data_IF_291064101528
#
_entry.id   IF_291064101528
#
_cell.length_a   1.000
_cell.length_b   1.000
_cell.length_c   1.000
_cell.angle_alpha   90.00
_cell.angle_beta   90.00
_cell.angle_gamma   90.00
#
_symmetry.space_group_name_H-M   'P 1'
#
loop_
_entity.id
_entity.type
_entity.pdbx_description
1 polymer ?
#
# COMPACT_ATOMS: atom_id res chain seq x y z
N UNK A 1 -15.70 -50.93 43.47
CA UNK A 1 -14.93 -49.52 43.89
C UNK A 1 -16.07 -48.27 43.55
N UNK A 2 -16.58 -48.02 44.74
CA UNK A 2 -17.57 -47.08 45.24
C UNK A 2 -16.75 -45.95 45.09
N UNK A 3 -16.90 -45.21 44.02
CA UNK A 3 -16.77 -43.45 43.72
C UNK A 3 -17.02 -42.60 44.95
N UNK A 4 -16.24 -42.47 45.98
CA UNK A 4 -16.41 -41.15 47.21
C UNK A 4 -16.30 -39.99 46.58
N UNK A 5 -17.66 -39.40 46.67
CA UNK A 5 -18.00 -37.81 46.35
C UNK A 5 -17.19 -37.12 46.98
N UNK A 6 -16.28 -36.43 46.44
CA UNK A 6 -15.72 -35.42 46.69
C UNK A 6 -16.19 -34.39 47.35
N UNK A 7 -15.92 -33.82 48.38
CA UNK A 7 -16.80 -32.81 49.11
C UNK A 7 -16.46 -31.43 48.98
N UNK A 8 -15.61 -31.67 47.25
CA UNK A 8 -15.13 -30.06 46.97
C UNK A 8 -16.02 -28.80 46.95
N UNK A 9 -16.22 -28.19 48.21
CA UNK A 9 -16.71 -26.70 48.15
C UNK A 9 -16.45 -26.05 46.84
N UNK A 10 -16.68 -25.67 45.56
CA UNK A 10 -16.31 -24.64 45.06
C UNK A 10 -15.98 -23.31 45.57
N UNK A 11 -15.04 -23.09 45.38
CA UNK A 11 -14.10 -21.47 45.34
C UNK A 11 -14.84 -20.59 45.21
N UNK A 12 -15.32 -20.01 45.10
CA UNK A 12 -15.91 -19.06 44.44
C UNK A 12 -14.34 -17.82 43.97
N UNK A 13 -13.85 -17.46 42.90
CA UNK A 13 -12.92 -16.87 42.94
C UNK A 13 -13.91 -15.54 42.33
N UNK A 14 -14.21 -14.59 42.89
CA UNK A 14 -14.38 -13.05 42.66
C UNK A 14 -13.68 -12.41 42.04
N UNK A 15 -13.11 -12.39 41.01
CA UNK A 15 -12.12 -11.10 40.39
C UNK A 15 -12.88 -10.14 39.70
N UNK A 16 -12.70 -8.74 40.25
CA UNK A 16 -13.16 -7.46 40.18
C UNK A 16 -11.68 -7.23 39.15
N UNK A 17 -11.71 -6.60 37.87
CA UNK A 17 -11.54 -6.34 36.73
C UNK A 17 -12.28 -5.76 36.12
N UNK A 18 -11.38 -4.22 36.15
CA UNK A 18 -12.26 -3.28 35.43
C UNK A 18 -11.34 -3.38 34.00
N UNK A 19 -12.63 -3.42 32.81
CA UNK A 19 -11.66 -4.08 31.71
C UNK A 19 -12.33 -2.62 30.95
N UNK A 20 -11.33 -1.79 30.26
CA UNK A 20 -11.46 -0.79 29.75
C UNK A 20 -11.40 -0.71 28.46
N UNK A 21 -12.77 -0.62 27.70
CA UNK A 21 -12.63 -1.24 26.30
C UNK A 21 -13.17 0.06 25.35
N UNK A 22 -11.70 0.08 24.62
CA UNK A 22 -11.41 1.22 23.83
C UNK A 22 -12.44 0.61 22.54
N UNK A 23 -13.18 1.79 21.72
CA UNK A 23 -13.88 1.53 21.19
C UNK A 23 -13.56 1.44 19.87
N UNK A 24 -13.00 0.86 19.34
CA UNK A 24 -12.26 1.20 17.85
C UNK A 24 -12.93 1.98 16.87
N UNK A 25 -14.16 1.88 16.73
CA UNK A 25 -15.10 2.84 15.89
C UNK A 25 -14.79 4.24 16.05
N UNK A 26 -14.52 4.57 17.44
CA UNK A 26 -14.04 6.15 17.90
C UNK A 26 -12.90 6.46 17.68
N UNK A 27 -11.99 5.37 18.04
CA UNK A 27 -10.44 5.57 17.58
C UNK A 27 -10.27 5.47 15.95
N UNK A 28 -10.99 5.44 15.01
CA UNK A 28 -10.98 5.58 13.58
C UNK A 28 -11.78 6.64 13.54
N UNK A 29 -12.46 7.26 13.76
CA UNK A 29 -13.17 8.50 13.53
C UNK A 29 -12.22 9.91 14.09
N UNK A 30 -11.49 9.72 15.71
CA UNK A 30 -10.43 10.29 15.88
C UNK A 30 -9.36 10.55 15.04
N UNK A 31 -9.12 9.03 14.19
CA UNK A 31 -8.20 9.25 13.71
C UNK A 31 -8.34 9.94 12.18
N UNK A 32 -9.12 9.49 11.91
CA UNK A 32 -9.97 10.88 10.55
C UNK A 32 -10.41 11.93 10.30
N UNK A 33 -10.37 12.76 12.01
CA UNK A 33 -10.18 14.28 12.35
C UNK A 33 -9.14 14.15 12.69
N UNK A 34 -8.09 14.03 12.62
CA UNK A 34 -6.68 14.53 13.00
C UNK A 34 -6.20 14.52 11.47
N UNK A 35 -6.38 13.40 10.86
CA UNK A 35 -5.85 13.30 9.20
C UNK A 35 -6.19 14.32 8.82
N UNK A 36 -7.49 14.36 8.64
CA UNK A 36 -8.40 15.53 7.54
C UNK A 36 -8.28 16.95 8.03
N UNK A 37 -8.23 17.24 9.44
CA UNK A 37 -8.40 18.82 9.89
C UNK A 37 -6.82 19.44 10.99
N UNK A 38 -6.15 18.59 10.90
CA UNK A 38 -4.68 18.67 11.31
C UNK A 38 -3.72 19.65 10.76
N UNK A 39 -3.37 20.98 10.91
CA UNK A 39 -2.61 21.51 9.64
C UNK A 39 -1.32 20.98 9.73
N UNK A 40 -0.92 20.44 10.64
CA UNK A 40 0.91 20.00 10.65
C UNK A 40 0.74 18.34 9.71
N UNK A 41 0.29 17.73 9.90
CA UNK A 41 -0.51 16.04 8.86
C UNK A 41 -0.92 16.67 7.97
N UNK A 42 -1.49 17.78 7.56
CA UNK A 42 -2.03 17.84 6.05
C UNK A 42 -0.61 18.79 5.36
N UNK A 43 -0.15 19.61 6.02
CA UNK A 43 1.33 20.15 5.42
C UNK A 43 2.30 19.38 5.22
N UNK A 44 2.58 17.93 5.73
CA UNK A 44 3.12 16.59 6.08
C UNK A 44 2.84 15.63 4.48
N UNK A 45 1.41 15.67 4.61
CA UNK A 45 1.00 15.20 3.31
C UNK A 45 1.26 15.78 2.35
N UNK A 46 1.08 16.96 2.13
CA UNK A 46 1.45 17.74 0.87
C UNK A 46 2.68 17.49 0.12
N UNK A 47 3.71 17.70 1.17
CA UNK A 47 5.10 17.28 1.00
C UNK A 47 5.10 16.07 0.43
N UNK A 48 4.13 14.89 0.94
CA UNK A 48 4.10 13.85 0.35
C UNK A 48 3.77 13.34 -1.03
N UNK A 49 2.96 14.13 -1.88
CA UNK A 49 1.93 14.47 -2.91
C UNK A 49 2.27 15.41 -4.22
N UNK A 50 3.21 15.54 -4.23
CA UNK A 50 4.02 15.72 -5.25
C UNK A 50 4.20 14.58 -6.35
N UNK A 51 3.61 14.08 -6.82
CA UNK A 51 3.82 13.36 -8.01
C UNK A 51 4.09 14.69 -9.16
N UNK A 52 5.46 14.57 -9.32
CA UNK A 52 6.17 15.32 -10.11
C UNK A 52 5.05 15.73 -11.24
N UNK A 53 4.84 17.08 -11.76
CA UNK A 53 3.81 16.84 -13.10
C UNK A 53 4.48 16.34 -14.25
N UNK A 54 4.35 15.03 -14.54
CA UNK A 54 5.25 14.35 -15.46
C UNK A 54 4.28 14.28 -16.66
N UNK A 55 4.21 14.71 -17.64
CA UNK A 55 3.75 13.94 -19.21
C UNK A 55 4.61 12.74 -20.00
N UNK A 56 3.67 11.56 -20.38
CA UNK A 56 3.93 10.59 -21.03
C UNK A 56 3.20 11.36 -22.32
N UNK A 57 4.22 10.82 -23.51
CA UNK A 57 3.83 11.52 -25.11
C UNK A 57 2.34 9.77 -25.61
N UNK A 58 2.99 8.95 -24.80
CA UNK A 58 2.15 7.80 -25.23
C UNK A 58 2.16 6.74 -24.29
N UNK A 59 1.00 6.11 -23.39
CA UNK A 59 0.52 5.33 -22.45
C UNK A 59 1.12 3.69 -23.10
N UNK A 60 0.83 2.69 -24.62
CA UNK A 60 1.59 1.85 -25.01
C UNK A 60 2.67 2.39 -26.49
N UNK A 61 3.79 1.28 -25.96
CA UNK A 61 4.81 1.81 -26.96
C UNK A 61 4.41 0.16 -27.76
N UNK A 62 4.11 0.11 -29.09
CA UNK A 62 4.30 -0.66 -29.86
C UNK A 62 5.14 -0.91 -30.81
N UNK A 63 6.04 -1.68 -30.40
CA UNK A 63 7.54 -2.09 -31.45
C UNK A 63 7.50 -2.75 -32.81
N UNK A 64 6.93 -1.80 -33.60
CA UNK A 64 6.55 -2.58 -35.19
C UNK A 64 7.86 -2.39 -36.17
N UNK A 65 8.53 -3.03 -36.14
CA UNK A 65 9.32 -3.40 -37.73
C UNK A 65 10.84 -2.80 -36.77
N UNK A 66 12.15 -2.47 -37.84
CA UNK A 66 13.36 -2.25 -37.26
C UNK A 66 13.46 -0.71 -37.46
N UNK A 67 12.39 0.04 -37.15
CA UNK A 67 12.27 1.80 -37.35
C UNK A 67 12.20 2.72 -36.09
N UNK A 68 13.76 3.21 -35.66
CA UNK A 68 13.41 3.36 -34.30
C UNK A 68 12.31 4.63 -33.93
N UNK A 69 11.90 4.79 -32.87
CA UNK A 69 10.82 5.16 -32.43
C UNK A 69 11.27 6.37 -31.14
N UNK A 70 10.80 7.47 -31.18
CA UNK A 70 11.50 8.46 -30.24
C UNK A 70 10.10 8.37 -29.11
N UNK A 71 10.14 8.04 -27.86
CA UNK A 71 9.51 7.96 -26.80
C UNK A 71 10.07 9.24 -26.21
N UNK A 72 9.63 10.20 -25.57
CA UNK A 72 9.74 11.54 -24.51
C UNK A 72 9.03 11.16 -23.63
N UNK A 73 10.17 11.06 -22.54
CA UNK A 73 9.52 11.19 -20.92
C UNK A 73 9.96 12.68 -20.19
N UNK A 74 8.75 13.39 -20.15
CA UNK A 74 9.51 14.94 -19.32
C UNK A 74 9.01 15.50 -17.83
N UNK A 75 9.55 15.77 -17.54
CA UNK A 75 9.42 15.80 -15.43
C UNK A 75 9.40 17.46 -15.67
N UNK A 76 7.95 18.21 -15.98
CA UNK A 76 7.59 19.52 -15.75
C UNK A 76 7.74 20.43 -14.57
N UNK A 77 8.05 19.51 -13.02
CA UNK A 77 8.28 20.07 -11.81
C UNK A 77 9.87 20.72 -12.29
N UNK A 78 9.72 22.22 -11.57
CA UNK A 78 11.30 22.48 -11.27
C UNK A 78 11.76 22.34 -9.58
N UNK A 79 11.31 21.74 -8.79
CA UNK A 79 11.52 21.63 -7.35
C UNK A 79 11.73 19.86 -7.43
N UNK A 80 11.03 18.84 -7.93
CA UNK A 80 10.62 17.95 -7.61
C UNK A 80 11.48 16.97 -8.79
N UNK A 81 12.16 15.80 -8.12
CA UNK A 81 12.59 14.67 -8.64
C UNK A 81 11.62 13.48 -9.48
N UNK A 82 11.49 13.12 -10.57
CA UNK A 82 10.54 12.31 -11.25
C UNK A 82 11.71 11.07 -11.34
N UNK A 83 10.95 9.54 -10.95
CA UNK A 83 11.92 8.42 -11.40
C UNK A 83 10.64 7.82 -12.91
N UNK A 84 11.66 7.74 -14.03
CA UNK A 84 10.89 7.16 -14.57
C UNK A 84 11.18 5.50 -15.12
N UNK A 85 10.44 4.42 -14.78
CA UNK A 85 10.67 2.88 -15.14
C UNK A 85 9.84 2.24 -16.16
N UNK A 86 11.02 1.63 -16.85
CA UNK A 86 10.07 0.84 -18.34
C UNK A 86 10.31 -0.13 -17.81
N UNK A 87 9.00 -0.69 -17.72
CA UNK A 87 9.14 -2.68 -17.07
C UNK A 87 8.04 -2.86 -18.75
N UNK A 88 9.30 -4.18 -19.30
CA UNK A 88 8.25 -5.15 -19.92
C UNK A 88 7.46 -5.87 -19.54
N UNK A 89 6.21 -5.87 -19.90
CA UNK A 89 5.28 -6.97 -19.92
C UNK A 89 4.80 -8.25 -20.91
N UNK A 90 5.26 -9.37 -20.61
CA UNK A 90 4.68 -10.56 -21.38
C UNK A 90 3.46 -10.96 -21.14
N UNK A 91 2.44 -12.03 -21.81
CA UNK A 91 1.50 -12.52 -22.12
C UNK A 91 2.14 -13.71 -21.26
N UNK A 92 1.23 -13.81 -19.67
CA UNK A 92 1.71 -15.68 -19.16
C UNK A 92 0.59 -16.23 -19.57
N UNK A 93 1.42 -16.65 -20.52
CA UNK A 93 1.42 -18.47 -21.15
C UNK A 93 1.36 -19.29 -20.24
N UNK A 94 2.28 -19.71 -18.82
CA UNK A 94 2.36 -20.35 -18.16
C UNK A 94 3.40 -19.67 -16.70
N UNK A 95 2.43 -19.49 -15.72
CA UNK A 95 2.37 -19.79 -14.43
C UNK A 95 3.63 -19.04 -13.71
N UNK A 96 4.69 -18.35 -14.66
CA UNK A 96 6.21 -17.37 -14.27
C UNK A 96 6.00 -16.45 -14.78
N UNK A 97 6.34 -15.54 -14.00
CA UNK A 97 6.24 -13.95 -14.22
C UNK A 97 7.48 -13.30 -14.85
N UNK A 98 7.78 -13.07 -16.18
CA UNK A 98 9.10 -13.46 -16.73
C UNK A 98 9.02 -11.64 -17.21
N UNK A 99 9.43 -10.79 -16.16
CA UNK A 99 9.71 -9.67 -16.31
C UNK A 99 10.49 -10.00 -18.33
N UNK A 100 9.82 -9.07 -19.21
CA UNK A 100 9.90 -9.82 -20.34
C UNK A 100 9.81 -8.81 -21.94
N UNK A 101 11.27 -8.45 -21.57
CA UNK A 101 11.41 -7.12 -22.86
C UNK A 101 12.34 -8.07 -23.26
N UNK A 102 12.47 -8.08 -24.96
CA UNK A 102 12.95 -9.36 -25.98
C UNK A 102 14.45 -9.02 -25.83
N UNK A 103 14.78 -10.45 -25.86
CA UNK A 103 15.98 -10.34 -25.61
C UNK A 103 16.98 -9.24 -26.41
N UNK A 104 16.69 -8.58 -27.56
CA UNK A 104 17.53 -7.69 -28.56
C UNK A 104 17.52 -6.32 -27.78
N UNK A 105 16.72 -6.41 -26.64
CA UNK A 105 16.33 -5.01 -26.18
C UNK A 105 17.19 -4.81 -24.50
N UNK A 106 17.60 -5.78 -23.96
CA UNK A 106 18.36 -6.48 -23.21
C UNK A 106 20.08 -5.49 -22.82
#
# INVERSE_FOLDING_TARGET
>A
MEATDSDHKPVKCLFNLDVARVEKQTMRQKYGEIMSSNKKVLHLLQGLKAFPEANVSTNDIILQDQTPYIFKLQNRSTEDRACFEITGQAPSSSGTDSAGFPTWLK
#
